data_IF_266810456850
#
_entry.id   IF_266810456850
#
_cell.length_a   1.000
_cell.length_b   1.000
_cell.length_c   1.000
_cell.angle_alpha   90.00
_cell.angle_beta   90.00
_cell.angle_gamma   90.00
#
_symmetry.space_group_name_H-M   'P 1'
#
loop_
_entity.id
_entity.type
_entity.pdbx_description
1 polymer ?
#
# COMPACT_ATOMS: atom_id res chain seq x y z
N UNK A 1 1.26 -36.99 11.01
CA UNK A 1 0.80 -36.01 10.01
C UNK A 1 -0.93 -35.66 10.32
N UNK A 2 -0.83 -34.35 11.24
CA UNK A 2 -2.43 -33.95 10.97
C UNK A 2 -3.21 -33.54 10.20
N UNK A 3 -4.08 -33.96 10.27
CA UNK A 3 -4.98 -33.73 8.47
C UNK A 3 -5.46 -32.64 8.62
N UNK A 4 -5.26 -31.89 7.15
CA UNK A 4 -5.49 -30.54 6.99
C UNK A 4 -7.22 -30.99 6.30
N UNK A 5 -7.99 -30.16 7.58
CA UNK A 5 -9.75 -30.53 7.94
C UNK A 5 -10.67 -30.51 6.66
N UNK A 6 -9.81 -29.30 5.78
CA UNK A 6 -10.63 -29.10 4.59
C UNK A 6 -9.53 -28.57 3.42
N UNK A 7 -8.74 -27.77 3.61
CA UNK A 7 -7.41 -27.81 2.14
C UNK A 7 -5.67 -27.03 3.12
N UNK A 8 -5.05 -26.83 2.72
CA UNK A 8 -3.77 -26.54 2.91
C UNK A 8 -3.60 -25.59 2.75
N UNK A 9 -4.81 -24.66 2.33
CA UNK A 9 -4.61 -23.47 1.98
C UNK A 9 -5.77 -22.18 2.45
N UNK A 10 -6.63 -23.04 2.26
CA UNK A 10 -7.53 -22.51 2.92
C UNK A 10 -8.24 -22.07 4.21
N UNK A 11 -7.67 -22.76 5.46
CA UNK A 11 -7.64 -23.07 6.37
C UNK A 11 -6.61 -21.59 7.13
N UNK A 12 -5.32 -21.24 6.27
CA UNK A 12 -4.79 -20.27 7.07
C UNK A 12 -5.16 -18.68 6.05
N UNK A 13 -5.75 -18.89 5.16
CA UNK A 13 -6.20 -17.62 4.69
C UNK A 13 -7.68 -17.48 4.97
N UNK A 14 -8.82 -18.36 5.72
CA UNK A 14 -9.74 -18.30 6.37
C UNK A 14 -9.14 -17.70 7.69
N UNK A 15 -8.07 -18.02 8.28
CA UNK A 15 -7.79 -17.62 9.50
C UNK A 15 -7.41 -16.53 9.55
N UNK A 16 -6.29 -15.67 8.76
CA UNK A 16 -5.90 -13.97 8.37
C UNK A 16 -7.38 -13.31 8.16
N UNK A 17 -7.47 -13.98 7.44
CA UNK A 17 -9.36 -13.07 7.20
C UNK A 17 -10.17 -12.66 8.57
N UNK A 18 -10.24 -14.07 9.10
CA UNK A 18 -10.89 -13.66 10.34
C UNK A 18 -10.42 -13.00 11.33
N UNK A 19 -8.95 -12.98 11.44
CA UNK A 19 -7.92 -12.38 12.19
C UNK A 19 -8.14 -10.47 11.70
N UNK A 20 -8.15 -10.46 10.09
CA UNK A 20 -7.62 -8.97 10.01
C UNK A 20 -9.64 -8.04 10.08
N UNK A 21 -10.16 -9.28 10.55
CA UNK A 21 -12.31 -8.84 10.30
C UNK A 21 -12.37 -8.15 11.47
N UNK A 22 -11.83 -9.87 12.54
CA UNK A 22 -11.91 -9.32 14.12
C UNK A 22 -11.01 -7.57 14.70
N UNK A 23 -9.68 -7.58 14.46
CA UNK A 23 -9.21 -6.47 14.41
C UNK A 23 -10.20 -5.03 14.03
N UNK A 24 -10.51 -5.31 12.54
CA UNK A 24 -11.49 -4.27 12.00
C UNK A 24 -12.79 -3.82 12.96
N UNK A 25 -13.02 -4.80 13.16
CA UNK A 25 -14.45 -4.57 14.09
C UNK A 25 -14.20 -4.13 15.64
N UNK A 26 -13.02 -4.46 15.93
CA UNK A 26 -12.14 -3.93 17.62
C UNK A 26 -12.29 -2.36 17.26
N UNK A 27 -11.56 -1.82 15.95
CA UNK A 27 -11.29 -0.82 15.70
C UNK A 27 -12.46 0.31 15.43
N UNK A 28 -13.02 -0.24 14.65
CA UNK A 28 -14.52 0.22 14.70
C UNK A 28 -16.09 0.68 15.94
N UNK A 29 -15.67 0.01 16.58
CA UNK A 29 -16.57 -0.21 18.01
C UNK A 29 -16.52 1.27 18.76
N UNK A 30 -17.32 2.08 18.98
CA UNK A 30 -17.43 3.76 19.57
C UNK A 30 -17.28 3.24 20.97
N UNK A 31 -17.34 2.63 21.28
CA UNK A 31 -16.63 2.59 23.15
C UNK A 31 -15.54 2.40 23.49
N UNK A 32 -14.76 2.05 22.35
CA UNK A 32 -13.11 1.43 22.36
C UNK A 32 -12.39 1.27 21.50
N UNK A 33 -12.72 2.21 20.50
CA UNK A 33 -12.02 2.71 19.92
C UNK A 33 -10.42 3.29 19.98
N UNK A 34 -9.29 2.33 19.98
CA UNK A 34 -8.23 3.52 20.61
C UNK A 34 -7.55 4.53 19.65
N UNK A 35 -7.25 5.40 20.15
CA UNK A 35 -6.29 6.97 19.23
C UNK A 35 -6.33 6.39 17.76
N UNK A 36 -6.66 7.48 17.10
CA UNK A 36 -6.04 7.51 15.59
C UNK A 36 -4.80 7.00 15.55
N UNK A 37 -4.12 7.62 16.88
CA UNK A 37 -2.52 7.90 16.39
C UNK A 37 -1.49 6.23 16.76
N UNK A 38 -2.95 5.45 17.75
CA UNK A 38 -2.73 4.05 18.10
C UNK A 38 -3.02 3.27 17.03
N UNK A 39 -3.73 3.61 16.06
CA UNK A 39 -4.11 2.32 14.69
C UNK A 39 -3.13 1.45 13.91
N UNK A 40 -2.86 0.33 13.65
CA UNK A 40 -1.74 0.14 12.92
C UNK A 40 -2.39 0.15 11.37
N UNK A 41 -3.43 1.07 10.94
CA UNK A 41 -3.50 1.07 9.51
C UNK A 41 -2.59 2.70 9.53
N UNK A 42 -2.10 3.41 10.68
CA UNK A 42 -1.61 4.90 10.76
C UNK A 42 -0.64 4.19 10.28
N UNK A 43 -0.12 3.47 11.26
CA UNK A 43 1.98 3.47 10.62
C UNK A 43 1.63 2.55 9.39
N UNK A 44 0.76 2.10 8.88
CA UNK A 44 0.76 1.85 7.42
C UNK A 44 0.95 2.95 6.67
N UNK A 45 0.18 4.24 7.21
CA UNK A 45 -0.18 5.10 6.24
C UNK A 45 1.20 5.65 6.44
N UNK A 46 1.72 6.10 7.32
CA UNK A 46 2.71 6.49 7.52
C UNK A 46 4.25 5.88 6.74
N UNK A 47 4.20 4.43 6.76
CA UNK A 47 4.99 3.39 6.01
C UNK A 47 5.10 3.76 4.68
N UNK A 48 3.53 4.04 3.84
CA UNK A 48 3.77 4.12 2.22
C UNK A 48 3.98 5.31 2.19
N UNK A 49 3.70 6.39 3.00
CA UNK A 49 4.04 8.19 2.56
C UNK A 49 5.23 7.89 3.00
N UNK A 50 6.38 7.47 3.68
CA UNK A 50 8.09 7.08 3.69
C UNK A 50 8.25 6.47 2.22
N UNK A 51 7.15 5.71 2.18
CA UNK A 51 8.11 4.80 0.67
C UNK A 51 8.07 5.44 -0.55
N UNK A 52 6.57 6.40 -0.83
CA UNK A 52 6.75 7.69 -1.73
C UNK A 52 7.58 8.48 -1.63
N UNK A 53 8.27 8.95 -0.46
CA UNK A 53 9.02 10.00 -0.29
C UNK A 53 10.55 9.81 -0.59
N UNK A 54 10.68 8.51 -0.43
CA UNK A 54 12.23 7.83 -0.96
C UNK A 54 12.20 7.39 -2.43
N UNK A 55 10.98 6.89 -2.64
CA UNK A 55 11.00 6.98 -4.17
C UNK A 55 11.05 8.07 -5.06
N UNK A 56 10.54 9.32 -4.45
CA UNK A 56 10.71 10.81 -5.38
C UNK A 56 12.11 11.36 -4.80
N UNK A 57 12.63 10.95 -3.74
CA UNK A 57 13.65 11.52 -3.44
C UNK A 57 14.87 10.43 -4.33
N UNK A 58 14.27 9.28 -4.96
CA UNK A 58 15.08 8.22 -5.83
C UNK A 58 15.06 8.71 -7.56
N UNK A 59 14.05 9.59 -7.74
CA UNK A 59 13.89 9.65 -9.05
C UNK A 59 14.23 11.39 -8.98
N UNK A 60 15.64 11.55 -9.60
CA UNK A 60 16.19 12.51 -10.38
C UNK A 60 14.91 13.82 -10.66
N UNK A 61 15.05 14.77 -10.54
CA UNK A 61 13.64 15.44 -11.18
C UNK A 61 14.53 15.90 -13.00
N UNK A 62 14.64 15.38 -13.31
CA UNK A 62 15.38 15.39 -14.82
C UNK A 62 14.62 14.48 -16.28
N UNK A 63 13.11 14.22 -15.16
CA UNK A 63 12.17 13.73 -16.25
C UNK A 63 11.09 14.96 -16.26
N UNK A 64 11.19 16.05 -16.44
CA UNK A 64 10.50 16.73 -17.48
C UNK A 64 11.18 16.68 -18.69
N UNK A 65 10.97 15.71 -19.07
CA UNK A 65 11.15 15.40 -20.60
C UNK A 65 10.33 16.50 -21.27
N UNK A 66 10.37 17.66 -22.10
CA UNK A 66 9.47 18.53 -22.41
C UNK A 66 9.28 18.07 -23.72
N UNK A 67 8.08 16.89 -24.34
CA UNK A 67 7.95 16.23 -25.41
C UNK A 67 7.69 17.33 -26.17
N UNK A 68 7.12 18.85 -26.38
CA UNK A 68 7.11 19.70 -27.30
C UNK A 68 8.47 19.93 -27.87
N UNK A 69 9.49 19.76 -27.57
CA UNK A 69 11.20 19.89 -27.67
C UNK A 69 11.02 18.61 -28.82
N UNK A 70 11.16 17.62 -28.29
CA UNK A 70 11.38 16.38 -29.03
C UNK A 70 10.46 16.68 -30.27
N UNK A 71 9.31 16.92 -30.27
CA UNK A 71 8.34 16.66 -31.36
C UNK A 71 8.74 18.28 -32.54
N UNK A 72 8.89 19.41 -31.74
CA UNK A 72 9.73 20.34 -33.06
C UNK A 72 11.00 19.84 -33.57
N UNK A 73 11.66 19.79 -32.79
CA UNK A 73 13.57 19.00 -33.59
C UNK A 73 12.85 18.24 -34.37
N UNK A 74 12.20 16.95 -34.05
CA UNK A 74 12.12 16.05 -35.33
C UNK A 74 11.23 16.45 -36.46
N UNK A 75 10.11 17.49 -36.54
CA UNK A 75 9.40 18.12 -37.52
C UNK A 75 10.54 18.93 -38.18
N UNK A 76 11.46 19.47 -37.75
CA UNK A 76 12.51 20.08 -38.37
C UNK A 76 13.17 19.77 -39.13
N UNK A 77 14.02 18.62 -38.99
CA UNK A 77 14.06 17.41 -39.49
C UNK A 77 14.45 16.77 -40.41
N UNK A 78 12.86 16.73 -41.05
CA UNK A 78 11.95 16.44 -42.30
C UNK A 78 12.16 18.06 -43.32
#
# INVERSE_FOLDING_TARGET
MAPVLLSKTLDPLVGIFTGVFAYYLYENNPRTAPPQEERLLSLVRWKLAKRNEEAEALIPKEEQVDWQVLVREASKKQ
#
